data_IF_856093556355
#
_entry.id   IF_856093556355
#
_cell.length_a   1.000
_cell.length_b   1.000
_cell.length_c   1.000
_cell.angle_alpha   90.00
_cell.angle_beta   90.00
_cell.angle_gamma   90.00
#
_symmetry.space_group_name_H-M   'P 1'
#
loop_
_entity.id
_entity.type
_entity.pdbx_description
1 polymer ?
#
# COMPACT_ATOMS: atom_id res chain seq x y z
N UNK A 1 10.50 -9.02 0.76
CA UNK A 1 9.33 -9.38 -0.52
C UNK A 1 10.10 -10.01 -1.49
N UNK A 2 9.72 -10.59 -2.50
CA UNK A 2 10.06 -11.53 -3.68
C UNK A 2 10.14 -10.76 -4.77
N UNK A 3 11.21 -10.15 -5.05
CA UNK A 3 11.22 -8.87 -6.84
C UNK A 3 10.06 -9.51 -7.83
N UNK A 4 10.51 -10.93 -7.94
CA UNK A 4 9.97 -12.34 -8.87
C UNK A 4 8.10 -11.49 -8.90
N UNK A 5 7.36 -10.92 -7.48
CA UNK A 5 6.14 -10.63 -7.79
C UNK A 5 5.67 -9.30 -8.37
N UNK A 6 6.78 -8.29 -8.42
CA UNK A 6 6.81 -7.03 -9.01
C UNK A 6 6.62 -7.17 -10.63
N UNK A 7 7.39 -8.20 -11.52
CA UNK A 7 7.88 -8.14 -12.72
C UNK A 7 6.85 -7.92 -13.76
N UNK A 8 5.16 -8.70 -13.09
CA UNK A 8 4.03 -7.97 -14.04
C UNK A 8 4.04 -6.66 -14.53
N UNK A 9 4.46 -5.34 -13.14
CA UNK A 9 4.83 -3.77 -13.58
C UNK A 9 5.86 -3.55 -14.99
N UNK A 10 6.41 -4.11 -15.02
CA UNK A 10 7.53 -3.72 -15.89
C UNK A 10 7.04 -4.17 -17.17
N UNK A 11 5.80 -5.30 -17.24
CA UNK A 11 5.43 -5.79 -18.41
C UNK A 11 4.05 -4.91 -18.57
N UNK A 12 3.76 -3.77 -17.89
CA UNK A 12 2.68 -2.64 -18.33
C UNK A 12 3.65 -1.68 -18.42
N UNK A 13 4.93 -1.33 -18.95
CA UNK A 13 5.77 -0.19 -18.94
C UNK A 13 5.69 0.40 -17.79
N UNK A 14 5.67 -0.20 -16.56
CA UNK A 14 5.86 0.58 -15.30
C UNK A 14 7.01 0.77 -14.71
N UNK A 15 8.23 1.59 -14.43
CA UNK A 15 9.25 1.46 -13.59
C UNK A 15 8.71 0.96 -11.99
N UNK A 16 9.30 0.18 -11.39
CA UNK A 16 9.41 -0.06 -10.51
C UNK A 16 10.51 0.36 -9.11
N UNK A 17 10.11 1.23 -8.46
CA UNK A 17 10.82 1.82 -6.98
C UNK A 17 10.61 0.38 -5.49
N UNK A 18 11.52 -0.14 -5.54
CA UNK A 18 11.41 -0.78 -3.68
C UNK A 18 12.20 -0.31 -3.28
N UNK A 19 11.73 0.21 -1.88
CA UNK A 19 12.47 0.88 -0.61
C UNK A 19 12.06 0.07 0.51
N UNK A 20 13.53 -0.58 0.90
CA UNK A 20 13.90 -1.49 2.21
C UNK A 20 13.60 -0.54 3.31
N UNK A 21 13.17 -1.14 4.56
CA UNK A 21 13.07 -0.48 5.71
C UNK A 21 13.93 -0.34 6.60
N UNK A 22 14.39 0.72 7.38
CA UNK A 22 15.61 0.93 7.82
C UNK A 22 15.49 -0.15 8.95
N UNK A 23 16.87 -1.23 9.21
CA UNK A 23 17.03 -2.09 9.72
C UNK A 23 16.35 -3.30 9.19
N UNK A 24 15.73 -3.38 8.04
CA UNK A 24 15.72 -4.87 7.25
C UNK A 24 16.47 -4.46 6.12
N UNK A 25 17.08 -6.30 6.13
CA UNK A 25 18.16 -6.54 5.18
C UNK A 25 19.51 -6.19 4.76
N UNK A 26 20.05 -5.52 4.23
CA UNK A 26 21.12 -4.65 4.27
C UNK A 26 20.54 -3.34 5.10
N UNK A 27 19.83 -2.93 5.28
CA UNK A 27 19.76 -1.35 6.04
C UNK A 27 19.78 -1.24 7.08
N UNK A 28 20.60 -0.16 7.48
CA UNK A 28 21.00 0.23 9.00
C UNK A 28 19.85 0.95 9.73
N UNK A 29 19.79 0.75 10.73
CA UNK A 29 18.74 1.68 11.79
C UNK A 29 17.67 0.94 12.23
N UNK A 30 16.63 1.29 13.11
CA UNK A 30 15.72 0.91 13.70
C UNK A 30 14.37 1.10 12.83
N UNK A 31 13.62 0.13 12.50
CA UNK A 31 12.49 0.29 12.09
C UNK A 31 11.15 1.02 13.20
N UNK A 32 10.88 2.28 12.30
CA UNK A 32 9.58 2.52 13.45
C UNK A 32 8.84 3.80 12.27
N UNK A 33 7.41 3.95 12.60
CA UNK A 33 6.98 4.64 11.78
C UNK A 33 7.24 6.15 11.09
N UNK A 34 8.25 6.88 12.18
CA UNK A 34 8.63 7.94 11.66
C UNK A 34 10.10 7.26 10.85
N UNK A 35 10.98 6.48 10.76
CA UNK A 35 12.03 6.08 10.06
C UNK A 35 11.82 5.54 9.05
N UNK A 36 10.43 4.73 8.88
CA UNK A 36 10.36 4.39 7.51
C UNK A 36 9.56 5.31 6.78
N UNK A 37 8.88 6.19 6.96
CA UNK A 37 8.55 6.97 6.33
C UNK A 37 9.48 8.23 5.56
N UNK A 38 10.09 8.37 6.66
CA UNK A 38 11.68 8.89 6.06
C UNK A 38 12.43 8.85 4.56
N UNK A 39 12.66 7.36 4.87
CA UNK A 39 13.32 6.60 4.03
C UNK A 39 12.24 6.02 2.41
N UNK A 40 10.92 6.46 3.05
CA UNK A 40 10.00 6.60 1.85
C UNK A 40 9.73 7.78 0.85
N UNK A 41 10.49 8.79 1.85
CA UNK A 41 9.95 10.36 1.65
C UNK A 41 11.51 10.72 0.91
N UNK A 42 12.36 9.68 1.04
CA UNK A 42 13.88 10.02 0.56
C UNK A 42 13.81 9.86 -0.82
N UNK A 43 13.19 8.13 -0.75
CA UNK A 43 13.34 7.75 -2.10
C UNK A 43 12.04 8.06 -3.03
N UNK A 44 11.01 8.97 -2.74
CA UNK A 44 10.04 9.80 -3.56
C UNK A 44 10.68 11.04 -4.18
N UNK A 45 11.05 11.51 -2.98
CA UNK A 45 11.83 12.74 -3.66
C UNK A 45 13.39 12.62 -5.12
N UNK A 46 13.91 11.27 -4.78
CA UNK A 46 14.80 10.70 -5.49
C UNK A 46 14.22 11.02 -6.83
N UNK A 47 12.83 9.90 -6.54
CA UNK A 47 12.68 9.35 -8.48
C UNK A 47 11.54 10.55 -8.70
N UNK A 48 11.22 11.49 -8.13
CA UNK A 48 10.43 12.55 -8.56
C UNK A 48 11.08 13.35 -9.06
N UNK A 49 12.52 13.42 -8.93
CA UNK A 49 13.49 14.19 -9.09
C UNK A 49 14.38 14.22 -11.03
N UNK A 50 14.04 13.13 -11.01
CA UNK A 50 14.82 11.95 -12.31
C UNK A 50 14.06 12.64 -13.56
N UNK A 51 14.50 12.85 -14.50
CA UNK A 51 14.02 13.02 -16.20
C UNK A 51 13.02 12.43 -16.58
N UNK A 52 13.46 11.09 -16.40
CA UNK A 52 12.62 9.55 -17.33
C UNK A 52 11.26 9.35 -16.26
N UNK A 53 10.92 10.17 -14.98
CA UNK A 53 9.90 9.88 -14.71
C UNK A 53 8.97 11.32 -14.65
N UNK A 54 7.69 10.65 -14.77
CA UNK A 54 6.73 11.64 -14.80
C UNK A 54 6.02 11.85 -13.37
N UNK A 55 6.75 12.93 -12.19
CA UNK A 55 5.61 12.79 -10.95
C UNK A 55 4.65 12.47 -10.51
N UNK A 56 3.25 13.29 -11.68
CA UNK A 56 1.92 13.11 -11.74
C UNK A 56 1.04 11.60 -11.93
N UNK A 57 2.42 10.63 -12.34
CA UNK A 57 2.04 9.17 -12.40
C UNK A 57 2.61 8.00 -11.67
N UNK A 58 2.98 8.61 -10.34
CA UNK A 58 3.55 8.04 -9.68
C UNK A 58 2.77 7.53 -8.81
N UNK A 59 2.25 5.91 -8.62
CA UNK A 59 1.54 5.43 -7.90
C UNK A 59 2.24 4.57 -7.01
N UNK A 60 1.68 4.58 -5.62
CA UNK A 60 2.21 3.88 -4.21
C UNK A 60 1.23 2.24 -4.03
N UNK A 61 2.17 1.46 -4.25
CA UNK A 61 1.65 0.30 -3.69
C UNK A 61 2.09 -0.63 -2.48
N UNK A 62 1.43 -0.89 -1.83
CA UNK A 62 1.59 -1.49 -0.67
C UNK A 62 0.94 -2.64 0.33
N UNK A 63 1.81 -3.78 0.49
CA UNK A 63 1.03 -4.86 1.03
C UNK A 63 1.66 -4.81 2.38
N UNK A 64 0.17 -5.70 3.30
CA UNK A 64 0.49 -5.73 4.92
C UNK A 64 0.68 -4.59 5.43
N UNK A 65 2.24 -4.40 6.28
CA UNK A 65 2.71 -3.74 6.79
C UNK A 65 2.76 -2.23 5.72
N UNK A 66 3.19 -2.67 4.61
CA UNK A 66 4.15 -1.92 3.42
C UNK A 66 2.56 -1.02 3.26
N UNK A 67 1.29 -1.35 3.57
CA UNK A 67 0.46 -0.20 3.17
C UNK A 67 0.19 1.00 4.28
N UNK A 68 0.70 0.85 5.58
CA UNK A 68 0.66 1.44 6.37
C UNK A 68 2.32 2.48 5.92
N UNK A 69 2.86 2.05 5.38
CA UNK A 69 3.77 2.93 4.96
C UNK A 69 4.12 3.90 3.78
N UNK A 70 3.28 3.08 2.74
CA UNK A 70 2.33 4.21 2.08
C UNK A 70 1.43 4.82 1.45
N UNK A 71 0.94 4.73 3.06
CA UNK A 71 -0.25 5.91 3.33
C UNK A 71 0.63 7.05 4.28
N UNK A 72 1.49 6.42 4.90
CA UNK A 72 2.47 7.38 5.70
C UNK A 72 2.78 8.45 4.54
N UNK A 73 3.44 8.03 3.65
CA UNK A 73 4.36 8.81 2.75
C UNK A 73 3.23 9.81 1.62
N UNK A 74 1.61 9.11 1.53
CA UNK A 74 0.76 9.80 0.59
C UNK A 74 0.00 11.07 1.51
N UNK A 75 0.49 10.66 2.96
CA UNK A 75 0.09 12.03 3.99
C UNK A 75 0.83 13.50 3.41
N UNK A 76 1.88 13.37 2.79
CA UNK A 76 2.97 14.01 3.07
C UNK A 76 3.57 14.39 1.25
N UNK A 77 2.80 13.35 0.70
CA UNK A 77 3.38 13.81 -0.99
C UNK A 77 2.54 12.68 -1.70
N UNK A 78 1.75 14.15 -2.94
CA UNK A 78 1.03 13.14 -3.84
C UNK A 78 1.22 12.35 -4.92
N UNK A 79 0.25 11.04 -4.80
CA UNK A 79 0.52 10.01 -5.55
C UNK A 79 -0.74 9.96 -6.52
N UNK A 80 -0.45 9.23 -7.90
CA UNK A 80 -2.01 9.41 -8.97
C UNK A 80 -2.74 8.54 -8.35
N UNK A 81 -2.41 7.45 -7.90
CA UNK A 81 -3.50 6.45 -7.33
C UNK A 81 -2.70 5.77 -5.81
N UNK A 82 -3.55 5.17 -4.99
CA UNK A 82 -3.09 4.20 -3.51
C UNK A 82 -2.84 2.57 -4.45
N UNK A 83 -2.81 1.74 -3.98
CA UNK A 83 -3.22 0.59 -4.35
C UNK A 83 -2.23 -0.35 -2.65
N UNK A 84 -3.33 -0.92 -1.74
CA UNK A 84 -3.81 -0.96 -0.48
C UNK A 84 -3.53 -2.71 -0.46
N UNK A 85 -2.74 -3.51 -0.73
CA UNK A 85 -3.59 -4.95 -0.30
C UNK A 85 -3.44 -5.31 1.07
N UNK A 86 -4.08 -6.21 1.10
CA UNK A 86 -4.33 -6.92 2.86
C UNK A 86 -3.50 -6.20 3.85
N UNK A 87 -3.89 -4.87 3.76
CA UNK A 87 -3.97 -3.92 4.98
C UNK A 87 -5.01 -3.64 5.21
N UNK A 88 -4.39 -2.97 7.03
CA UNK A 88 -5.35 -2.69 7.68
C UNK A 88 -5.60 -0.92 7.75
N UNK A 89 -6.37 -0.99 9.12
CA UNK A 89 -6.85 0.53 9.17
C UNK A 89 -6.11 1.59 9.49
N UNK A 90 -5.63 1.06 10.96
CA UNK A 90 -4.49 0.96 11.43
C UNK A 90 -3.96 0.30 12.29
N UNK A 91 -2.47 0.39 12.76
CA UNK A 91 -2.04 -0.50 14.06
C UNK A 91 -3.35 -0.83 15.24
N UNK A 92 -3.25 0.75 15.65
CA UNK A 92 -4.52 0.74 17.01
C UNK A 92 -5.90 -0.16 17.32
N UNK A 93 -6.40 0.06 15.79
CA UNK A 93 -7.39 -0.95 15.51
C UNK A 93 -6.98 -2.12 15.28
N UNK A 94 -5.81 -3.22 14.87
CA UNK A 94 -5.40 -4.51 15.08
C UNK A 94 -5.14 -4.17 16.73
N UNK A 95 -3.96 -3.50 17.64
CA UNK A 95 -3.72 -3.60 18.82
C UNK A 95 -5.11 -3.77 19.70
N UNK A 96 -5.83 -3.49 19.60
CA UNK A 96 -7.58 -3.39 20.20
C UNK A 96 -7.78 -5.07 20.16
N UNK A 97 -7.52 -5.64 19.08
CA UNK A 97 -8.23 -7.34 19.00
C UNK A 97 -7.03 -8.20 20.04
N UNK A 98 -6.29 -7.91 20.26
CA UNK A 98 -5.04 -7.94 21.30
C UNK A 98 -5.14 -7.67 22.38
N UNK A 99 -6.14 -6.59 22.99
CA UNK A 99 -6.86 -5.78 24.33
C UNK A 99 -5.53 -5.02 24.70
N UNK A 100 -4.38 -4.61 23.45
CA UNK A 100 -2.99 -3.55 23.87
C UNK A 100 -4.26 -1.95 23.81
N UNK A 101 -4.01 -1.44 24.89
CA UNK A 101 -4.99 -0.14 24.85
C UNK A 101 -3.69 0.92 23.73
N UNK A 102 -5.03 1.24 23.18
CA UNK A 102 -4.31 2.02 21.34
C UNK A 102 -3.16 3.11 22.05
N UNK A 103 -2.81 4.24 23.27
CA UNK A 103 -2.04 4.93 24.21
C UNK A 103 -0.62 4.10 23.49
N UNK A 104 -0.33 3.10 23.98
CA UNK A 104 0.92 1.89 23.94
C UNK A 104 1.36 1.79 23.09
N UNK A 105 0.55 2.39 21.26
CA UNK A 105 1.17 1.76 19.75
C UNK A 105 1.79 2.99 20.14
N UNK A 106 2.75 2.92 19.60
CA UNK A 106 3.85 3.77 19.29
C UNK A 106 3.90 4.48 18.05
N UNK A 107 3.81 3.44 16.89
CA UNK A 107 3.38 3.50 14.78
C UNK A 107 1.83 3.47 15.15
N UNK A 108 1.58 4.02 15.40
CA UNK A 108 -0.23 4.26 15.03
C UNK A 108 -0.80 3.85 13.14
N UNK A 109 0.23 4.04 12.36
CA UNK A 109 -0.05 4.14 10.76
C UNK A 109 -1.52 4.50 10.89
N UNK A 110 -1.85 5.46 11.28
CA UNK A 110 -3.42 6.23 10.67
C UNK A 110 -3.75 5.63 9.39
N UNK A 111 -4.27 4.29 8.47
CA UNK A 111 -4.57 4.32 6.76
C UNK A 111 -5.80 5.15 6.53
N UNK A 112 -6.55 4.69 8.05
CA UNK A 112 -8.12 5.23 7.59
C UNK A 112 -8.77 6.70 7.75
N UNK A 113 -7.51 7.24 8.10
CA UNK A 113 -7.29 8.36 7.93
C UNK A 113 -7.29 9.41 6.45
N UNK A 114 -5.94 8.77 6.41
CA UNK A 114 -5.15 8.96 4.89
C UNK A 114 -5.62 8.98 3.78
N UNK A 115 -6.55 7.29 3.73
CA UNK A 115 -7.41 7.44 2.73
C UNK A 115 -8.68 7.71 2.84
N UNK A 116 -9.24 8.45 3.45
CA UNK A 116 -10.54 9.27 3.78
C UNK A 116 -10.45 10.65 2.93
N UNK A 117 -8.99 11.23 3.12
CA UNK A 117 -8.60 12.24 2.82
C UNK A 117 -7.97 12.06 1.43
N UNK A 118 -7.60 11.52 1.22
CA UNK A 118 -6.67 11.15 -0.52
C UNK A 118 -7.89 11.03 -1.30
N UNK A 119 -7.76 12.08 -2.54
CA UNK A 119 -8.69 12.30 -3.71
C UNK A 119 -8.23 11.67 -4.98
N UNK A 120 -7.25 10.78 -5.05
CA UNK A 120 -7.16 10.10 -5.87
C UNK A 120 -7.54 8.96 -6.08
N UNK A 121 -7.50 7.74 -6.94
CA UNK A 121 -8.37 5.97 -6.93
C UNK A 121 -7.50 5.63 -6.23
N UNK A 122 -8.57 4.44 -5.56
CA UNK A 122 -7.83 3.59 -4.28
C UNK A 122 -8.39 2.43 -4.79
N UNK A 123 -7.34 1.97 -5.18
CA UNK A 123 -7.55 0.21 -5.38
C UNK A 123 -7.53 -0.67 -3.91
N UNK A 124 -8.58 -0.98 -3.59
CA UNK A 124 -7.97 -2.25 -2.01
C UNK A 124 -7.90 -3.79 -2.63
N UNK A 125 -6.97 -4.72 -2.16
CA UNK A 125 -7.26 -5.91 -2.78
C UNK A 125 -7.27 -6.31 -1.18
N UNK A 126 -8.20 -7.76 -0.72
CA UNK A 126 -8.55 -8.11 0.45
C UNK A 126 -8.53 -9.16 0.25
N UNK A 127 -7.94 -10.99 0.73
CA UNK A 127 -8.21 -11.89 1.00
C UNK A 127 -9.54 -12.22 2.10
N UNK A 128 -10.77 -12.73 1.44
CA UNK A 128 -12.24 -13.28 2.52
C UNK A 128 -11.47 -13.98 3.61
N UNK A 129 -10.64 -15.10 3.96
CA UNK A 129 -9.94 -15.85 5.03
C UNK A 129 -8.94 -15.16 5.20
N UNK A 130 -8.48 -13.66 5.48
CA UNK A 130 -7.49 -12.97 6.21
C UNK A 130 -7.57 -13.54 7.58
N UNK A 131 -7.01 -14.05 7.94
CA UNK A 131 -6.93 -14.47 9.41
C UNK A 131 -5.50 -13.55 10.01
N UNK A 132 -4.60 -12.83 9.66
CA UNK A 132 -3.91 -11.93 10.56
C UNK A 132 -4.23 -10.43 10.15
N UNK A 133 -5.11 -9.90 9.13
CA UNK A 133 -5.78 -8.75 9.36
C UNK A 133 -7.09 -9.11 8.52
N UNK A 134 -8.04 -9.15 9.25
CA UNK A 134 -9.49 -9.37 8.66
C UNK A 134 -10.10 -8.64 7.97
N UNK A 135 -10.84 -9.05 6.67
CA UNK A 135 -11.57 -8.58 5.85
C UNK A 135 -11.89 -7.31 6.11
N UNK A 136 -12.37 -7.18 7.01
CA UNK A 136 -13.34 -6.20 7.49
C UNK A 136 -12.51 -4.90 7.45
N UNK A 137 -11.09 -5.08 7.17
CA UNK A 137 -10.26 -3.43 7.31
C UNK A 137 -10.29 -3.31 6.14
N UNK A 138 -10.22 -4.10 4.98
CA UNK A 138 -10.95 -3.66 3.82
C UNK A 138 -11.72 -3.21 3.53
N UNK A 139 -13.41 -3.84 3.85
CA UNK A 139 -14.22 -3.54 3.77
C UNK A 139 -14.64 -1.75 4.28
N UNK A 140 -13.66 -1.45 5.18
CA UNK A 140 -13.70 -0.13 5.92
C UNK A 140 -13.24 0.62 5.25
N UNK A 141 -12.27 0.32 4.40
CA UNK A 141 -10.52 1.59 3.72
C UNK A 141 -11.86 1.84 2.82
N UNK A 142 -12.42 0.95 1.73
CA UNK A 142 -13.31 0.85 0.64
C UNK A 142 -14.35 1.92 0.91
N UNK A 143 -15.06 1.84 2.18
CA UNK A 143 -16.25 2.87 2.55
C UNK A 143 -15.45 4.65 2.75
N UNK A 144 -14.58 4.39 3.56
CA UNK A 144 -13.69 5.79 3.64
C UNK A 144 -13.22 6.56 2.66
N UNK A 145 -12.93 5.86 1.90
CA UNK A 145 -12.37 6.12 0.34
C UNK A 145 -13.62 6.64 -0.60
N UNK A 146 -13.04 8.49 -1.25
CA UNK A 146 -13.83 8.94 -1.88
C UNK A 146 -14.21 7.96 -3.09
N UNK A 147 -12.93 7.47 -3.83
CA UNK A 147 -13.02 6.89 -5.64
C UNK A 147 -12.17 5.39 -4.68
N UNK A 148 -12.65 4.34 -4.49
CA UNK A 148 -12.34 3.08 -4.19
C UNK A 148 -13.02 2.20 -5.16
N UNK A 149 -12.05 1.03 -5.43
CA UNK A 149 -12.54 -0.66 -5.93
C UNK A 149 -11.65 -1.51 -4.86
N UNK A 150 -12.53 -2.09 -4.72
CA UNK A 150 -12.20 -3.56 -3.65
C UNK A 150 -12.22 -4.76 -4.90
N UNK A 151 -10.92 -5.06 -4.50
CA UNK A 151 -10.63 -6.78 -5.14
C UNK A 151 -11.20 -7.72 -3.85
N UNK A 152 -12.13 -8.33 -3.77
CA UNK A 152 -11.99 -9.48 -2.68
C UNK A 152 -11.72 -10.49 -3.14
N UNK A 153 -10.73 -11.40 -3.05
CA UNK A 153 -10.26 -12.81 -3.36
C UNK A 153 -10.47 -13.99 -2.28
N UNK A 154 -10.94 -15.50 -2.66
CA UNK A 154 -11.24 -16.09 -1.68
C UNK A 154 -9.86 -16.70 -1.72
N UNK A 155 -8.95 -16.05 -0.50
CA UNK A 155 -7.60 -16.43 -0.26
C UNK A 155 -7.36 -15.87 1.30
N UNK A 156 -6.32 -16.13 1.92
CA UNK A 156 -5.77 -15.54 3.22
C UNK A 156 -4.66 -14.40 3.37
N UNK A 157 -4.36 -14.49 4.21
CA UNK A 157 -2.89 -12.87 3.89
C UNK A 157 -2.04 -13.47 3.23
N UNK A 158 -1.19 -14.89 3.23
CA UNK A 158 -0.11 -15.08 2.63
C UNK A 158 -0.12 -15.77 1.26
N UNK A 159 -1.28 -16.04 0.75
CA UNK A 159 -1.48 -17.08 -0.67
C UNK A 159 -2.42 -16.11 -1.20
N UNK A 160 -2.87 -14.92 -1.00
CA UNK A 160 -3.25 -13.73 -1.66
C UNK A 160 -2.81 -12.78 -2.52
N UNK A 161 -3.04 -13.18 -4.01
CA UNK A 161 -4.01 -13.52 -4.64
C UNK A 161 -3.87 -14.93 -4.81
N UNK A 162 -4.85 -15.48 -5.38
CA UNK A 162 -4.85 -16.94 -5.43
C UNK A 162 -4.68 -17.42 -7.39
N UNK A 163 -5.11 -16.18 -7.84
CA UNK A 163 -4.88 -16.54 -9.39
C UNK A 163 -3.93 -14.95 -9.80
N UNK A 164 -2.38 -15.16 -10.04
CA UNK A 164 -1.80 -14.31 -10.23
C UNK A 164 -2.16 -13.29 -11.72
N UNK A 165 -2.52 -14.34 -12.51
CA UNK A 165 -2.92 -13.79 -13.58
C UNK A 165 -3.86 -12.53 -13.80
N UNK A 166 -4.91 -13.44 -13.06
CA UNK A 166 -6.40 -12.39 -12.77
C UNK A 166 -5.82 -11.46 -12.09
N UNK A 167 -5.09 -11.59 -11.05
CA UNK A 167 -4.80 -9.98 -10.08
C UNK A 167 -4.31 -8.78 -10.85
N UNK A 168 -3.12 -9.28 -12.01
CA UNK A 168 -2.34 -8.56 -12.82
C UNK A 168 -3.42 -8.01 -13.98
N UNK A 169 -4.37 -8.75 -14.48
CA UNK A 169 -5.45 -7.97 -15.25
C UNK A 169 -6.42 -7.30 -14.78
N UNK A 170 -6.44 -7.36 -13.63
CA UNK A 170 -7.74 -6.18 -12.46
C UNK A 170 -6.79 -5.31 -11.93
N UNK A 171 -4.82 -5.42 -11.41
CA UNK A 171 -4.22 -4.41 -11.63
C UNK A 171 -3.96 -3.06 -12.79
N UNK A 172 -4.08 -3.93 -13.42
CA UNK A 172 -3.81 -3.41 -15.33
C UNK A 172 -5.12 -2.27 -15.79
N UNK A 173 -6.33 -2.98 -15.23
CA UNK A 173 -7.21 -2.28 -15.85
C UNK A 173 -7.81 -1.23 -14.94
N UNK A 174 -7.41 -0.97 -12.99
CA UNK A 174 -7.59 -0.09 -12.74
C UNK A 174 -6.37 1.01 -12.87
N UNK A 175 -5.47 0.28 -13.44
CA UNK A 175 -4.07 1.55 -13.71
C UNK A 175 -4.95 2.50 -14.68
N UNK A 176 -5.42 1.63 -16.19
CA UNK A 176 -5.82 2.28 -16.95
C UNK A 176 -7.15 3.23 -17.05
N UNK A 177 -8.01 2.86 -16.08
CA UNK A 177 -9.12 3.40 -15.52
C UNK A 177 -8.64 5.11 -14.80
N UNK A 178 -7.78 4.60 -13.87
CA UNK A 178 -7.19 6.14 -13.77
C UNK A 178 -6.50 7.05 -14.15
N UNK A 179 -6.14 6.36 -15.88
CA UNK A 179 -5.15 6.90 -17.13
C UNK A 179 -3.69 7.11 -16.52
N UNK A 180 -3.45 6.22 -15.71
CA UNK A 180 -2.02 6.18 -15.44
C UNK A 180 -1.08 5.55 -16.59
N UNK A 181 -1.97 4.39 -17.14
CA UNK A 181 -1.06 3.62 -18.50
C UNK A 181 -2.23 3.81 -19.26
N UNK A 182 -1.51 3.79 -20.55
CA UNK A 182 -2.53 3.76 -22.31
C UNK A 182 -3.46 2.25 -22.40
#
# INVERSE_FOLDING_TARGET
MCTGELIPFTALGIGVLLVEYPGYGQSTGTPSQKSITAAFLAAYDMLAARRDVDPSKIVFYGRSLGGGAVCALAAVRPAAALILASTFTGIRAMASRYLVPGFMVRDPFDNLTVVRDFRGPVLIVHGRHDDIIPFHHGTTLQKAARRATLLAYDCGHNDCPPDAERFWRDIAAFLHEAGIIV
#
